data_IF_534134950379
#
_entry.id   IF_534134950379
#
_cell.length_a   1.000
_cell.length_b   1.000
_cell.length_c   1.000
_cell.angle_alpha   90.00
_cell.angle_beta   90.00
_cell.angle_gamma   90.00
#
_symmetry.space_group_name_H-M   'P 1'
#
loop_
_entity.id
_entity.type
_entity.pdbx_description
1 polymer ?
#
# COMPACT_ATOMS: atom_id res chain seq x y z
N UNK A 1 -3.18 -9.97 -0.68
CA UNK A 1 -4.44 -9.27 -2.31
C UNK A 1 -3.81 -9.94 -3.65
N UNK A 2 -4.47 -9.35 -4.76
CA UNK A 2 -3.91 -9.59 -6.25
C UNK A 2 -3.30 -8.70 -7.30
N UNK A 3 -2.63 -7.85 -6.42
CA UNK A 3 -2.09 -6.77 -7.28
C UNK A 3 -2.84 -6.35 -8.40
N UNK A 4 -4.47 -6.03 -8.18
CA UNK A 4 -4.98 -5.59 -9.27
C UNK A 4 -5.62 -4.23 -8.95
N UNK A 5 -5.66 -3.90 -7.87
CA UNK A 5 -5.87 -2.42 -7.54
C UNK A 5 -5.16 -1.79 -6.33
N UNK A 6 -5.33 -0.06 -5.93
CA UNK A 6 -4.88 0.60 -5.57
C UNK A 6 -5.16 0.91 -4.19
N UNK A 7 -6.20 -0.25 -3.60
CA UNK A 7 -6.91 0.47 -2.59
C UNK A 7 -6.18 0.41 -1.45
N UNK A 8 -5.14 -0.55 -1.33
CA UNK A 8 -4.63 -1.02 -0.12
C UNK A 8 -3.05 -0.26 0.04
N UNK A 9 -3.03 0.77 -0.73
CA UNK A 9 -1.87 1.87 -0.81
C UNK A 9 -1.64 2.20 1.04
N UNK A 10 -0.38 2.33 1.50
CA UNK A 10 0.20 2.91 2.24
C UNK A 10 1.44 3.42 2.14
N UNK A 11 1.48 4.29 3.17
CA UNK A 11 3.01 4.85 3.16
C UNK A 11 3.76 4.17 4.30
N UNK A 12 4.92 3.43 4.39
CA UNK A 12 5.51 2.76 5.29
C UNK A 12 6.65 3.75 6.08
N UNK A 13 6.31 4.24 6.87
CA UNK A 13 7.33 5.15 8.37
C UNK A 13 8.47 4.20 8.69
N UNK A 14 8.05 3.15 9.46
CA UNK A 14 9.25 2.26 9.76
C UNK A 14 8.47 0.94 9.49
N UNK A 15 10.30 0.40 9.64
CA UNK A 15 9.87 -1.29 9.10
C UNK A 15 10.02 -1.52 7.79
N UNK A 16 10.36 -1.08 6.85
CA UNK A 16 10.78 -1.04 5.53
C UNK A 16 11.37 -2.23 5.33
N UNK A 17 12.22 -2.48 5.84
CA UNK A 17 13.68 -3.72 5.81
C UNK A 17 13.04 -4.76 6.42
N UNK A 18 11.54 -4.71 7.06
CA UNK A 18 11.21 -6.05 7.66
C UNK A 18 10.35 -6.43 6.68
N UNK A 19 9.95 -6.05 5.95
CA UNK A 19 9.27 -6.22 4.84
C UNK A 19 9.28 -6.73 3.71
N UNK A 20 9.35 -7.34 2.86
CA UNK A 20 9.71 -7.74 0.88
C UNK A 20 9.65 -6.92 0.63
N UNK A 21 10.96 -7.00 -0.33
CA UNK A 21 10.88 -6.23 -1.64
C UNK A 21 9.67 -5.93 -2.27
N UNK A 22 9.41 -4.38 -3.09
CA UNK A 22 8.45 -4.45 -4.06
C UNK A 22 8.92 -5.59 -5.57
N UNK A 23 7.83 -6.21 -5.45
CA UNK A 23 7.93 -7.13 -7.01
C UNK A 23 7.13 -5.56 -8.24
N UNK A 24 7.68 -5.61 -9.35
CA UNK A 24 7.55 -4.87 -10.20
C UNK A 24 6.19 -4.77 -10.91
N UNK A 25 5.00 -5.98 -10.84
CA UNK A 25 3.55 -5.75 -10.47
C UNK A 25 3.30 -4.88 -9.60
N UNK A 26 3.61 -4.99 -8.06
CA UNK A 26 3.17 -3.69 -7.40
C UNK A 26 3.90 -2.50 -7.39
N UNK A 27 4.91 -2.09 -8.10
CA UNK A 27 5.25 -0.82 -8.81
C UNK A 27 4.62 0.24 -9.42
N UNK A 28 4.35 -0.94 -10.51
CA UNK A 28 3.34 -0.49 -11.25
C UNK A 28 2.03 0.08 -11.20
N UNK A 29 1.53 -1.15 -10.60
CA UNK A 29 -0.16 -0.36 -9.26
C UNK A 29 0.32 0.29 -8.89
N UNK A 30 1.38 0.60 -8.40
CA UNK A 30 1.41 1.86 -6.93
C UNK A 30 1.71 3.22 -7.73
N UNK A 31 2.23 2.94 -8.74
CA UNK A 31 2.10 4.54 -9.84
C UNK A 31 0.83 4.91 -10.16
N UNK A 32 -0.51 3.89 -10.32
CA UNK A 32 -1.27 4.92 -10.18
C UNK A 32 -2.37 5.14 -9.04
N UNK A 33 -1.70 5.33 -8.19
CA UNK A 33 -2.02 5.56 -7.12
C UNK A 33 -1.95 7.19 -6.42
N UNK A 34 -2.75 7.91 -6.46
CA UNK A 34 -2.34 9.51 -6.14
C UNK A 34 -1.85 9.51 -4.69
N UNK A 35 -0.88 10.79 -5.12
CA UNK A 35 0.16 11.41 -4.23
C UNK A 35 1.43 10.23 -3.66
N UNK A 36 1.53 9.12 -5.08
CA UNK A 36 3.28 8.57 -4.76
C UNK A 36 3.93 9.08 -4.06
N UNK A 37 5.03 7.91 -3.07
CA UNK A 37 6.05 8.78 -2.58
C UNK A 37 6.97 7.58 -2.77
N UNK A 38 8.58 7.54 -2.40
CA UNK A 38 9.10 6.50 -2.32
C UNK A 38 8.90 5.44 -0.89
N UNK A 39 8.32 5.79 0.14
CA UNK A 39 8.14 4.81 0.98
C UNK A 39 6.06 4.26 0.74
N UNK A 40 5.83 4.08 -0.86
CA UNK A 40 4.41 3.73 -0.83
C UNK A 40 4.44 2.39 -1.16
N UNK A 41 4.50 1.58 -0.52
CA UNK A 41 3.51 0.33 -1.22
C UNK A 41 2.27 -0.59 -0.91
N UNK A 42 1.64 -1.27 -1.67
CA UNK A 42 0.47 -2.15 -1.73
C UNK A 42 0.44 -2.91 0.03
N UNK A 43 -0.19 -2.54 1.12
CA UNK A 43 0.03 -3.21 1.75
C UNK A 43 -0.57 -4.81 1.91
N UNK A 44 -1.37 -4.98 1.08
CA UNK A 44 -1.90 -6.35 0.47
C UNK A 44 -0.70 -7.54 -0.26
N UNK A 45 0.54 -6.86 -0.24
CA UNK A 45 1.72 -7.81 -1.12
C UNK A 45 2.79 -7.69 -0.29
N UNK A 46 2.86 -6.69 0.66
CA UNK A 46 4.01 -6.66 1.72
C UNK A 46 3.77 -7.76 3.26
N UNK A 47 4.94 -8.99 2.69
CA UNK A 47 5.04 -10.16 3.40
C UNK A 47 5.69 -9.35 4.94
N UNK A 48 5.84 -9.75 5.80
CA UNK A 48 6.57 -9.25 7.16
C UNK A 48 7.76 -10.74 7.58
N UNK A 49 8.63 -10.03 6.86
CA UNK A 49 10.23 -11.31 6.64
C UNK A 49 11.30 -11.08 8.31
N UNK A 50 10.74 -9.80 8.82
CA UNK A 50 11.52 -9.76 9.69
C UNK A 50 10.99 -9.06 11.36
N UNK A 51 11.58 -9.01 12.49
CA UNK A 51 11.22 -8.53 13.79
C UNK A 51 10.83 -6.94 13.72
N UNK A 52 9.98 -6.49 14.74
CA UNK A 52 9.73 -5.11 14.79
C UNK A 52 8.56 -4.34 14.95
N UNK A 53 8.81 -2.87 15.32
CA UNK A 53 7.87 -1.84 14.85
C UNK A 53 7.77 -1.96 13.68
N UNK A 54 6.28 -2.37 12.82
CA UNK A 54 6.44 -1.53 11.73
C UNK A 54 5.07 -0.75 11.73
N UNK A 55 5.88 0.57 11.56
CA UNK A 55 4.36 1.65 10.81
C UNK A 55 3.94 2.16 9.43
N UNK A 56 3.12 2.37 9.80
CA UNK A 56 2.69 2.50 8.35
C UNK A 56 1.37 4.00 8.46
N UNK A 57 1.45 4.70 7.55
CA UNK A 57 0.02 5.80 7.60
C UNK A 57 -0.48 5.66 6.24
N UNK A 58 -1.70 5.21 6.52
CA UNK A 58 -2.77 4.83 5.86
C UNK A 58 -3.34 6.47 4.67
N UNK A 59 -3.50 6.63 3.16
CA UNK A 59 -3.52 8.04 2.50
C UNK A 59 -5.23 8.14 2.92
N UNK A 60 -5.19 9.84 3.04
CA UNK A 60 -6.64 10.02 3.36
C UNK A 60 -7.31 10.07 2.21
N UNK A 61 -7.27 9.29 0.66
CA UNK A 61 -7.47 8.86 -0.48
C UNK A 61 -7.71 7.77 -0.47
N UNK A 62 -9.16 7.08 -0.99
CA UNK A 62 -9.12 5.80 -1.11
C UNK A 62 -9.96 5.49 -2.42
N UNK A 63 -9.75 5.10 -3.71
CA UNK A 63 -10.32 4.64 -4.74
C UNK A 63 -11.78 4.36 -4.48
N UNK A 64 -12.35 3.68 -3.16
CA UNK A 64 -13.75 3.34 -3.06
C UNK A 64 -13.98 4.50 -2.02
N UNK A 65 -13.89 5.41 -1.78
CA UNK A 65 -14.41 6.46 -0.47
C UNK A 65 -15.69 6.91 -1.33
N UNK A 66 -15.78 6.95 -2.79
CA UNK A 66 -17.17 7.02 -3.53
C UNK A 66 -17.97 6.06 -2.32
N UNK A 67 -18.53 5.98 -1.34
CA UNK A 67 -19.58 5.11 -0.59
C UNK A 67 -20.96 5.36 -1.93
N UNK A 68 -21.69 4.47 -2.41
CA UNK A 68 -22.27 4.36 -3.10
C UNK A 68 -23.79 4.16 -1.89
N UNK A 69 -24.77 5.30 -2.03
CA UNK A 69 -25.69 5.70 -1.33
C UNK A 69 -26.41 4.40 -1.22
N UNK A 70 -27.05 4.24 -0.10
CA UNK A 70 -27.44 3.19 0.29
C UNK A 70 -28.93 3.01 -0.56
N UNK A 71 -29.16 2.16 -0.60
CA UNK A 71 -30.76 2.31 -1.26
C UNK A 71 -31.57 2.17 -0.21
#
# INVERSE_FOLDING_TARGET
GVCACSTCHIYVEQGMDSLSEAEEEEEDRVEEAPGLQINSRLSCQCDITGDGPIVFRVPAWNRNAVKEVPH
#
